data_IF_722975205608
#
_entry.id   IF_722975205608
#
_cell.length_a   1.000
_cell.length_b   1.000
_cell.length_c   1.000
_cell.angle_alpha   90.00
_cell.angle_beta   90.00
_cell.angle_gamma   90.00
#
_symmetry.space_group_name_H-M   'P 1'
#
loop_
_entity.id
_entity.type
_entity.pdbx_description
1 polymer ?
#
# COMPACT_ATOMS: atom_id res chain seq x y z
N UNK A 1 -8.05 28.22 -26.29
CA UNK A 1 -6.92 28.24 -26.51
C UNK A 1 -5.62 26.94 -25.27
N UNK A 2 -5.12 25.85 -26.17
CA UNK A 2 -4.49 24.50 -25.32
C UNK A 2 -3.25 25.71 -24.68
N UNK A 3 -3.26 25.80 -23.38
CA UNK A 3 -2.21 26.35 -23.08
C UNK A 3 -1.18 25.21 -22.91
N UNK A 4 -0.05 25.40 -23.43
CA UNK A 4 1.05 23.75 -23.50
C UNK A 4 1.42 24.26 -22.05
N UNK A 5 1.10 23.13 -21.58
CA UNK A 5 1.88 22.84 -20.09
C UNK A 5 3.74 23.57 -20.35
N UNK A 6 4.36 24.15 -20.00
CA UNK A 6 5.84 23.99 -19.76
C UNK A 6 6.13 23.67 -18.54
N UNK A 7 6.67 22.18 -18.80
CA UNK A 7 7.24 21.06 -17.80
C UNK A 7 8.29 22.12 -17.52
N UNK A 8 8.40 21.56 -16.09
CA UNK A 8 9.08 22.56 -15.48
C UNK A 8 10.70 21.94 -15.03
N UNK A 9 11.83 23.13 -14.91
CA UNK A 9 12.99 22.17 -15.17
C UNK A 9 13.24 21.23 -13.71
N UNK A 10 12.86 21.45 -12.76
CA UNK A 10 12.71 20.78 -11.41
C UNK A 10 12.04 19.03 -11.50
N UNK A 11 11.61 19.09 -12.69
CA UNK A 11 10.73 17.89 -13.10
C UNK A 11 12.00 17.02 -13.96
N UNK A 12 13.12 17.76 -14.70
CA UNK A 12 14.11 16.70 -15.75
C UNK A 12 14.50 16.45 -14.73
N UNK A 13 15.26 17.32 -13.56
CA UNK A 13 16.24 17.24 -12.62
C UNK A 13 15.94 15.85 -11.46
N UNK A 14 14.21 15.86 -11.25
CA UNK A 14 13.77 14.73 -10.31
C UNK A 14 13.86 13.04 -11.09
N UNK A 15 13.63 13.35 -12.53
CA UNK A 15 13.66 12.36 -13.11
C UNK A 15 14.82 11.49 -13.27
N UNK A 16 15.99 12.75 -13.77
CA UNK A 16 17.52 12.37 -13.88
C UNK A 16 17.92 11.80 -12.22
N UNK A 17 17.35 12.24 -11.12
CA UNK A 17 18.16 11.58 -9.79
C UNK A 17 17.41 10.40 -9.53
N UNK A 18 15.98 10.37 -9.84
CA UNK A 18 15.21 8.81 -9.61
C UNK A 18 15.89 7.75 -10.87
N UNK A 19 15.84 8.34 -11.62
CA UNK A 19 16.99 7.38 -12.97
C UNK A 19 18.22 6.67 -12.33
N UNK A 20 19.30 7.99 -11.73
CA UNK A 20 20.52 7.29 -11.53
C UNK A 20 20.02 6.37 -9.65
N UNK A 21 19.27 6.79 -8.73
CA UNK A 21 18.92 6.01 -7.56
C UNK A 21 18.50 4.85 -8.04
N UNK A 22 17.51 4.47 -9.22
CA UNK A 22 17.23 2.87 -9.65
C UNK A 22 18.54 2.24 -10.48
N UNK A 23 19.31 3.09 -11.12
CA UNK A 23 20.51 2.02 -11.46
C UNK A 23 21.07 1.87 -10.63
N UNK A 24 21.20 3.16 -9.33
CA UNK A 24 22.27 2.33 -8.25
C UNK A 24 21.95 1.25 -7.77
N UNK A 25 20.80 1.42 -7.37
CA UNK A 25 19.82 0.19 -6.33
C UNK A 25 19.82 -1.00 -7.15
N UNK A 26 19.55 -0.97 -8.33
CA UNK A 26 19.60 -2.37 -9.23
C UNK A 26 20.83 -2.53 -9.05
N UNK A 27 21.91 -1.88 -9.23
CA UNK A 27 23.64 -2.20 -9.35
C UNK A 27 23.60 -3.08 -7.81
N UNK A 28 23.14 -2.53 -6.87
CA UNK A 28 23.47 -3.19 -5.44
C UNK A 28 22.27 -4.31 -5.38
N UNK A 29 22.11 -4.65 -6.01
CA UNK A 29 20.94 -5.85 -5.51
C UNK A 29 21.22 -6.44 -4.62
N UNK A 30 22.33 -7.26 -4.28
CA UNK A 30 23.11 -7.56 -3.48
C UNK A 30 22.95 -7.12 -1.68
N UNK A 31 22.53 -5.97 -1.79
CA UNK A 31 22.13 -5.58 -0.69
C UNK A 31 20.76 -5.51 -0.26
N UNK A 32 20.71 -5.52 1.30
CA UNK A 32 19.48 -6.04 1.78
C UNK A 32 18.54 -5.15 1.75
N UNK A 33 18.66 -3.99 2.01
CA UNK A 33 18.08 -2.28 1.63
C UNK A 33 17.54 -1.83 -0.14
N UNK A 34 18.15 -2.57 -1.02
CA UNK A 34 18.19 -2.25 -2.46
C UNK A 34 16.98 -2.88 -2.84
N UNK A 35 16.68 -3.70 -2.44
CA UNK A 35 15.06 -4.34 -3.29
C UNK A 35 13.80 -3.44 -2.59
N UNK A 36 13.84 -3.25 -1.25
CA UNK A 36 12.72 -2.06 -0.59
C UNK A 36 12.98 -1.17 -0.87
N UNK A 37 14.06 -0.25 -1.23
CA UNK A 37 14.05 1.00 -1.71
C UNK A 37 13.69 1.11 -3.20
N UNK A 38 14.13 0.18 -4.36
CA UNK A 38 13.44 0.44 -5.63
C UNK A 38 11.89 0.22 -5.03
N UNK A 39 11.30 -0.24 -4.46
CA UNK A 39 9.94 -0.57 -4.28
C UNK A 39 9.58 1.10 -4.00
N UNK A 40 10.34 1.98 -3.03
CA UNK A 40 9.75 3.13 -3.02
C UNK A 40 10.38 4.25 -3.90
N UNK A 41 11.38 3.85 -4.70
CA UNK A 41 11.36 4.59 -5.92
C UNK A 41 10.58 4.89 -7.03
N UNK A 42 9.84 3.46 -7.14
CA UNK A 42 9.51 3.42 -8.03
C UNK A 42 7.52 3.54 -7.41
N UNK A 43 7.30 3.65 -6.31
CA UNK A 43 5.90 4.57 -5.86
C UNK A 43 6.27 5.38 -6.57
N UNK A 44 7.36 6.36 -5.91
CA UNK A 44 7.65 7.71 -5.86
C UNK A 44 7.04 8.11 -7.37
N UNK A 45 7.31 7.45 -8.68
CA UNK A 45 7.58 7.56 -9.87
C UNK A 45 5.69 7.47 -10.34
N UNK A 46 5.47 6.79 -9.72
CA UNK A 46 3.97 6.28 -10.22
C UNK A 46 3.08 7.40 -9.39
N UNK A 47 3.32 7.88 -8.03
CA UNK A 47 2.63 8.81 -7.91
C UNK A 47 2.97 10.34 -7.76
N UNK A 48 4.14 10.99 -8.57
CA UNK A 48 4.92 12.19 -9.03
C UNK A 48 5.33 12.28 -10.17
N UNK A 49 5.37 11.60 -10.80
CA UNK A 49 5.88 11.65 -12.31
C UNK A 49 4.72 11.29 -13.21
N UNK A 50 3.51 10.27 -13.27
CA UNK A 50 3.15 9.85 -14.47
C UNK A 50 1.91 11.22 -14.78
N UNK A 51 1.52 12.34 -13.72
CA UNK A 51 0.21 13.26 -14.14
C UNK A 51 0.72 14.06 -14.97
N UNK A 52 2.12 14.40 -15.36
CA UNK A 52 2.54 15.03 -16.51
C UNK A 52 2.19 14.34 -17.96
N UNK A 53 1.75 13.23 -17.81
CA UNK A 53 1.71 12.05 -18.97
C UNK A 53 0.21 11.88 -18.95
N UNK A 54 -0.50 11.66 -17.74
CA UNK A 54 -2.57 11.56 -18.03
C UNK A 54 -3.09 12.50 -17.59
N UNK A 55 -2.63 13.81 -17.24
CA UNK A 55 -3.83 15.02 -17.17
C UNK A 55 -2.60 16.02 -16.84
N UNK A 56 -1.77 16.27 -18.12
CA UNK A 56 -1.24 17.71 -17.93
C UNK A 56 -1.63 18.81 -17.59
N UNK A 57 -3.34 19.08 -18.11
CA UNK A 57 -4.27 20.09 -17.99
C UNK A 57 -4.60 20.47 -16.74
N UNK A 58 -4.48 19.49 -15.89
CA UNK A 58 -4.45 19.61 -14.54
C UNK A 58 -2.98 20.40 -13.31
N UNK A 59 -2.11 20.71 -14.43
CA UNK A 59 -1.19 21.18 -13.87
C UNK A 59 -0.97 22.79 -14.47
N UNK A 60 -1.91 22.97 -15.40
CA UNK A 60 -1.37 24.30 -16.07
C UNK A 60 -2.18 25.41 -15.03
N UNK A 61 -2.99 25.15 -14.36
CA UNK A 61 -3.74 25.75 -13.13
C UNK A 61 -2.53 26.53 -12.17
N UNK A 62 -1.59 25.83 -11.99
CA UNK A 62 -0.50 25.71 -11.06
C UNK A 62 0.89 27.11 -11.39
N UNK A 63 1.28 28.40 -10.62
CA UNK A 63 2.32 29.20 -11.06
C UNK A 63 3.52 27.93 -11.46
N UNK A 64 4.44 28.73 -12.05
CA UNK A 64 5.42 28.06 -12.64
C UNK A 64 6.54 27.77 -11.46
N UNK A 65 6.60 28.42 -10.58
CA UNK A 65 7.02 28.75 -9.32
C UNK A 65 6.43 27.51 -8.52
N UNK A 66 5.50 27.39 -8.17
CA UNK A 66 4.77 26.19 -7.76
C UNK A 66 5.21 24.92 -7.98
N UNK A 67 5.24 24.91 -9.24
CA UNK A 67 5.82 23.59 -10.00
C UNK A 67 7.01 23.29 -10.00
N UNK A 68 8.16 24.19 -10.04
CA UNK A 68 9.29 23.96 -9.39
C UNK A 68 9.78 23.64 -8.34
N UNK A 69 9.09 24.21 -7.07
CA UNK A 69 9.11 23.97 -5.83
C UNK A 69 8.61 22.25 -5.58
N UNK A 70 7.45 22.20 -5.87
CA UNK A 70 7.05 20.33 -5.96
C UNK A 70 8.13 19.66 -6.17
N UNK A 71 8.06 19.58 -7.40
CA UNK A 71 9.64 18.68 -8.28
C UNK A 71 10.98 18.76 -7.58
N UNK A 72 11.51 19.99 -7.24
CA UNK A 72 11.94 20.30 -5.93
C UNK A 72 12.07 19.09 -4.39
N UNK A 73 11.05 19.32 -3.98
CA UNK A 73 10.45 18.83 -2.35
C UNK A 73 10.75 17.14 -3.05
N UNK A 74 10.21 16.73 -4.16
CA UNK A 74 10.38 15.10 -4.97
C UNK A 74 11.93 14.81 -4.79
N UNK A 75 12.78 15.83 -5.36
CA UNK A 75 14.13 15.56 -5.44
C UNK A 75 14.60 15.64 -4.16
N UNK A 76 14.39 16.44 -2.98
CA UNK A 76 15.23 16.53 -2.43
C UNK A 76 14.61 15.08 -1.05
N UNK A 77 13.30 14.87 -1.15
CA UNK A 77 12.90 13.56 -0.54
C UNK A 77 13.65 11.94 -1.14
N UNK A 78 13.95 12.41 -2.50
CA UNK A 78 14.85 10.82 -3.07
C UNK A 78 15.59 10.98 -2.31
N UNK A 79 16.53 12.32 -2.64
CA UNK A 79 17.93 12.64 -1.81
C UNK A 79 18.34 12.04 -0.63
N UNK A 80 17.12 12.55 0.23
CA UNK A 80 17.43 12.24 1.65
C UNK A 80 17.05 10.83 2.15
N UNK A 81 16.12 10.08 1.86
CA UNK A 81 15.93 8.82 1.35
C UNK A 81 17.11 7.94 1.27
N UNK A 82 18.17 8.35 0.23
CA UNK A 82 18.52 7.63 -0.57
C UNK A 82 19.84 7.22 0.80
N UNK A 83 19.92 8.48 1.50
CA UNK A 83 21.38 8.72 2.45
C UNK A 83 21.29 8.24 3.41
N UNK A 84 19.32 8.28 3.86
CA UNK A 84 19.28 7.87 5.20
C UNK A 84 18.55 5.83 4.93
N UNK A 85 18.10 5.26 4.14
CA UNK A 85 18.08 4.24 4.27
C UNK A 85 19.23 3.55 4.28
N UNK A 86 20.39 3.29 3.96
CA UNK A 86 21.07 2.28 4.46
C UNK A 86 22.09 2.54 5.93
N UNK A 87 22.06 3.17 6.68
CA UNK A 87 22.02 3.98 8.06
C UNK A 87 21.29 3.02 8.90
N UNK A 88 19.53 3.99 8.75
CA UNK A 88 18.52 3.07 8.77
C UNK A 88 18.79 1.74 9.20
N UNK A 89 18.68 0.97 8.13
CA UNK A 89 18.95 -0.54 7.83
C UNK A 89 19.53 -1.34 8.15
N UNK A 90 20.93 -0.65 8.44
CA UNK A 90 22.00 -1.05 9.62
C UNK A 90 21.70 -1.07 10.72
N UNK A 91 21.23 0.28 11.10
CA UNK A 91 20.81 0.06 12.54
C UNK A 91 19.91 -0.85 13.06
N UNK A 92 18.90 -1.30 12.11
CA UNK A 92 17.63 -2.33 12.60
C UNK A 92 18.41 -3.62 12.57
N UNK A 93 19.42 -3.87 11.73
CA UNK A 93 19.96 -5.02 12.04
C UNK A 93 20.70 -5.36 13.02
N UNK A 94 21.55 -4.70 13.19
CA UNK A 94 22.20 -4.73 14.22
C UNK A 94 21.98 -4.47 15.57
N UNK A 95 20.44 -4.34 15.83
CA UNK A 95 19.83 -3.90 16.71
C UNK A 95 18.94 -5.54 16.71
N UNK A 96 19.32 -6.29 16.08
CA UNK A 96 18.89 -7.86 16.06
C UNK A 96 18.83 -8.41 17.74
N UNK A 97 17.96 -8.65 18.17
CA UNK A 97 17.60 -9.21 19.31
C UNK A 97 18.74 -10.57 19.36
N UNK A 98 20.06 -10.76 19.83
CA UNK A 98 20.97 -11.89 19.11
C UNK A 98 20.40 -12.91 19.69
N UNK A 99 19.18 -12.83 20.61
CA UNK A 99 18.60 -14.22 21.29
C UNK A 99 17.31 -14.84 20.35
N UNK A 100 16.80 -13.98 19.37
CA UNK A 100 15.60 -14.34 18.88
C UNK A 100 15.96 -14.67 17.38
N UNK A 101 16.79 -14.95 16.65
CA UNK A 101 17.52 -15.03 15.66
C UNK A 101 17.47 -16.36 15.09
N UNK A 102 17.78 -17.20 16.21
CA UNK A 102 18.71 -19.01 15.93
C UNK A 102 17.28 -19.82 15.64
N UNK A 103 16.39 -19.85 15.66
CA UNK A 103 15.09 -20.71 15.49
C UNK A 103 14.02 -20.40 14.56
N UNK A 104 14.32 -19.50 13.28
CA UNK A 104 13.27 -19.06 12.26
C UNK A 104 12.37 -20.44 12.74
N UNK A 105 11.01 -20.32 13.06
CA UNK A 105 9.99 -21.16 12.47
C UNK A 105 9.76 -21.64 11.15
N UNK A 106 10.46 -22.58 10.85
CA UNK A 106 10.41 -23.79 9.71
C UNK A 106 8.99 -24.05 9.47
N UNK A 107 7.71 -23.76 9.11
CA UNK A 107 6.66 -23.86 8.97
C UNK A 107 6.81 -24.64 7.58
N UNK A 108 6.34 -25.88 7.27
CA UNK A 108 6.19 -26.69 6.07
C UNK A 108 4.78 -25.84 5.41
N UNK A 109 4.89 -25.73 4.33
CA UNK A 109 3.96 -24.51 3.68
C UNK A 109 2.55 -25.62 3.24
N UNK A 110 2.61 -26.75 3.50
CA UNK A 110 1.30 -27.64 3.54
C UNK A 110 0.37 -27.47 4.60
N UNK A 111 1.05 -27.48 5.74
CA UNK A 111 0.66 -27.25 7.21
C UNK A 111 0.11 -25.76 7.11
N UNK A 112 0.91 -25.13 6.76
CA UNK A 112 0.54 -23.44 6.63
C UNK A 112 -0.50 -23.40 5.99
N UNK A 113 -1.01 -23.66 4.60
CA UNK A 113 -1.96 -23.35 4.40
C UNK A 113 -3.44 -24.13 5.13
N UNK A 114 -3.10 -25.56 5.63
CA UNK A 114 -4.36 -25.91 6.37
C UNK A 114 -4.42 -24.24 7.74
N UNK A 115 -3.45 -24.44 8.38
CA UNK A 115 -3.72 -23.20 9.37
C UNK A 115 -4.49 -21.81 8.64
N UNK A 116 -3.74 -21.57 7.50
CA UNK A 116 -4.84 -20.02 6.80
C UNK A 116 -5.96 -20.27 6.42
N UNK A 117 -6.49 -21.84 6.25
CA UNK A 117 -7.84 -21.85 5.64
C UNK A 117 -8.62 -22.08 6.87
N UNK A 118 -8.25 -22.90 7.84
CA UNK A 118 -8.98 -22.41 9.11
C UNK A 118 -9.35 -21.19 9.18
N UNK A 119 -8.39 -19.99 9.49
CA UNK A 119 -8.17 -18.48 9.82
C UNK A 119 -9.12 -18.10 9.02
N UNK A 120 -9.14 -18.49 7.53
CA UNK A 120 -10.08 -17.54 6.79
C UNK A 120 -11.62 -17.89 6.71
N UNK A 121 -11.38 -18.99 7.22
CA UNK A 121 -13.10 -19.39 7.43
C UNK A 121 -13.47 -18.69 8.54
N UNK A 122 -12.82 -18.96 9.68
CA UNK A 122 -13.33 -17.83 10.76
C UNK A 122 -13.60 -16.57 10.38
N UNK A 123 -12.55 -16.26 9.54
CA UNK A 123 -12.91 -14.76 9.20
C UNK A 123 -14.10 -14.23 8.38
N UNK A 124 -14.21 -15.35 7.64
CA UNK A 124 -15.06 -14.93 6.34
C UNK A 124 -16.58 -15.08 7.14
N UNK A 125 -16.51 -16.40 7.85
CA UNK A 125 -17.92 -16.20 8.70
C UNK A 125 -17.95 -15.36 9.48
N UNK A 126 -16.89 -14.48 10.46
CA UNK A 126 -17.88 -13.39 10.89
C UNK A 126 -18.04 -12.56 10.39
N UNK A 127 -17.09 -11.94 8.89
CA UNK A 127 -17.34 -11.21 8.04
C UNK A 127 -18.85 -11.08 7.44
N UNK A 128 -19.45 -12.51 7.34
CA UNK A 128 -20.97 -13.11 6.69
C UNK A 128 -21.78 -12.29 7.61
N UNK A 129 -21.65 -12.86 8.79
CA UNK A 129 -22.42 -12.72 10.19
C UNK A 129 -22.69 -10.63 10.39
N UNK A 130 -21.82 -10.47 10.08
CA UNK A 130 -21.88 -8.44 10.07
C UNK A 130 -22.64 -7.62 8.58
N UNK A 131 -23.00 -9.24 7.52
CA UNK A 131 -23.70 -8.42 6.39
C UNK A 131 -25.09 -9.31 6.28
N UNK A 132 -25.48 -9.69 7.82
CA UNK A 132 -26.94 -10.86 8.09
C UNK A 132 -27.39 -11.72 7.22
N UNK A 133 -26.10 -12.62 7.41
CA UNK A 133 -25.52 -13.71 6.40
C UNK A 133 -25.75 -13.95 5.18
N UNK A 134 -25.74 -12.50 4.38
CA UNK A 134 -25.36 -12.89 3.05
C UNK A 134 -24.16 -13.13 2.59
N UNK A 135 -23.80 -14.61 1.88
CA UNK A 135 -22.51 -15.28 1.42
C UNK A 135 -22.55 -14.67 0.20
N UNK A 136 -23.71 -14.68 -0.13
CA UNK A 136 -23.55 -13.96 -2.30
C UNK A 136 -23.14 -12.88 -2.19
N UNK A 137 -22.94 -11.48 -1.48
CA UNK A 137 -23.05 -10.82 -1.18
C UNK A 137 -21.28 -10.14 -0.65
N UNK A 138 -20.83 -11.28 0.50
CA UNK A 138 -20.19 -11.07 0.89
C UNK A 138 -18.92 -11.95 -0.14
N UNK A 139 -19.21 -12.55 -1.05
CA UNK A 139 -18.09 -13.75 -2.19
C UNK A 139 -17.92 -12.37 -3.33
N UNK A 140 -19.09 -11.98 -3.55
CA UNK A 140 -19.63 -11.42 -4.96
C UNK A 140 -19.99 -9.91 -4.78
N UNK A 141 -19.48 -8.64 -3.77
CA UNK A 141 -20.64 -7.64 -4.07
C UNK A 141 -20.72 -7.10 -5.35
N UNK A 142 -22.09 -6.60 -5.57
CA UNK A 142 -22.66 -6.09 -6.94
C UNK A 142 -23.11 -4.61 -6.61
N UNK A 143 -22.57 -3.97 -5.58
CA UNK A 143 -23.59 -2.79 -5.58
C UNK A 143 -22.46 -1.78 -5.50
N UNK A 144 -21.15 -1.76 -6.07
CA UNK A 144 -19.98 -0.54 -5.81
C UNK A 144 -19.37 -0.99 -4.86
N UNK A 145 -18.77 0.90 -5.14
CA UNK A 145 -18.05 1.15 -3.41
C UNK A 145 -18.76 1.37 -2.13
N UNK A 146 -20.43 1.89 -2.10
CA UNK A 146 -20.91 2.12 -1.49
C UNK A 146 -22.01 1.32 -0.76
N UNK A 147 -22.38 -0.14 -1.29
CA UNK A 147 -22.94 -0.96 -0.91
C UNK A 147 -22.10 -2.17 0.17
N UNK A 148 -23.13 -2.69 1.21
CA UNK A 148 -22.59 -2.83 2.05
C UNK A 148 -21.73 -4.01 1.43
N UNK A 149 -20.41 -4.68 1.83
CA UNK A 149 -19.31 -5.45 1.53
C UNK A 149 -18.97 -5.98 3.11
N UNK A 150 -18.45 -7.38 2.39
CA UNK A 150 -16.88 -7.79 3.64
C UNK A 150 -16.51 -6.73 4.27
N UNK A 151 -16.53 -6.67 5.76
CA UNK A 151 -15.25 -5.85 6.45
C UNK A 151 -15.59 -4.07 6.20
N UNK A 152 -17.05 -3.45 5.87
CA UNK A 152 -17.37 -2.70 5.69
C UNK A 152 -17.44 -1.70 7.40
N UNK A 153 -17.10 -0.68 7.26
CA UNK A 153 -17.26 -0.21 8.39
C UNK A 153 -18.36 1.03 8.61
N UNK A 154 -19.20 0.62 7.77
CA UNK A 154 -20.47 1.77 7.84
C UNK A 154 -21.59 0.92 8.48
N UNK A 155 -21.33 -0.45 8.06
CA UNK A 155 -22.48 -1.63 8.42
C UNK A 155 -22.32 -2.10 9.89
N UNK A 156 -21.17 -1.19 10.96
CA UNK A 156 -21.36 -1.59 12.32
C UNK A 156 -21.17 -0.17 13.18
N UNK A 157 -20.38 0.50 12.67
CA UNK A 157 -20.56 2.15 13.34
C UNK A 157 -19.82 1.73 14.34
N UNK A 158 -19.57 3.49 14.39
CA UNK A 158 -18.88 3.65 16.37
C UNK A 158 -17.34 3.11 16.97
N UNK A 159 -17.81 2.51 17.58
CA UNK A 159 -16.53 1.69 19.03
C UNK A 159 -15.91 0.77 18.01
N UNK A 160 -16.44 -0.27 17.57
CA UNK A 160 -15.85 -1.56 17.08
C UNK A 160 -15.13 -1.23 15.84
N UNK A 161 -14.96 -0.27 15.32
CA UNK A 161 -14.39 0.35 13.53
C UNK A 161 -12.64 -0.33 13.23
N UNK A 162 -12.08 -0.57 15.02
CA UNK A 162 -10.97 -0.52 15.03
C UNK A 162 -10.84 -1.98 15.06
N UNK A 163 -11.56 -3.07 15.63
CA UNK A 163 -11.58 -4.48 15.60
C UNK A 163 -12.12 -5.08 14.26
N UNK A 164 -13.02 -4.31 13.48
CA UNK A 164 -13.64 -5.11 12.19
C UNK A 164 -12.54 -4.64 11.21
N UNK A 165 -11.69 -3.38 11.59
CA UNK A 165 -10.70 -3.11 10.30
C UNK A 165 -9.51 -3.73 10.44
N UNK A 166 -9.14 -4.11 11.69
CA UNK A 166 -8.28 -5.45 11.83
C UNK A 166 -8.33 -6.78 11.60
N UNK A 167 -9.76 -6.71 11.54
CA UNK A 167 -10.31 -8.09 11.11
C UNK A 167 -10.28 -8.27 9.67
N UNK A 168 -10.67 -7.02 8.58
CA UNK A 168 -10.47 -7.13 7.36
C UNK A 168 -8.73 -6.81 7.02
N UNK A 169 -8.29 -6.07 7.73
CA UNK A 169 -7.13 -6.09 6.97
C UNK A 169 -5.96 -7.66 7.04
N UNK A 170 -6.33 -8.61 8.07
CA UNK A 170 -6.03 -9.96 8.49
C UNK A 170 -6.70 -10.78 7.39
N UNK A 171 -8.09 -10.10 7.04
CA UNK A 171 -8.64 -11.41 5.95
C UNK A 171 -7.57 -11.06 4.82
N UNK A 172 -7.18 -9.74 4.22
CA UNK A 172 -6.76 -9.87 3.50
C UNK A 172 -5.21 -10.08 3.33
N UNK A 173 -4.59 -9.96 4.53
CA UNK A 173 -3.76 -10.56 4.40
C UNK A 173 -3.55 -12.42 4.04
N UNK A 174 -4.25 -12.93 4.72
CA UNK A 174 -4.60 -14.55 4.70
C UNK A 174 -4.85 -14.88 3.05
N UNK A 175 -5.78 -14.03 2.73
CA UNK A 175 -5.95 -14.18 0.94
C UNK A 175 -4.83 -13.87 0.21
N UNK A 176 -3.62 -13.03 0.16
CA UNK A 176 -2.30 -12.73 -0.27
C UNK A 176 -1.41 -13.43 0.01
N UNK A 177 -1.75 -14.33 1.41
CA UNK A 177 -0.58 -15.95 1.33
C UNK A 177 -0.98 -17.05 0.35
N UNK A 178 -2.72 -16.89 0.37
CA UNK A 178 -2.91 -18.33 -0.62
C UNK A 178 -2.45 -17.73 -2.16
N UNK A 179 -1.98 -16.71 -2.48
CA UNK A 179 -1.56 -16.46 -3.57
C UNK A 179 0.06 -16.61 -3.54
N UNK A 180 0.65 -16.39 -2.68
CA UNK A 180 2.16 -16.47 -2.56
C UNK A 180 2.55 -17.84 -2.31
N UNK A 181 1.38 -19.19 -1.43
CA UNK A 181 1.80 -20.44 -1.48
C UNK A 181 1.93 -21.30 -2.27
N UNK A 182 0.90 -20.55 -3.10
CA UNK A 182 0.64 -21.42 -4.99
C UNK A 182 1.94 -21.87 -5.27
N UNK A 183 3.05 -20.27 -5.19
CA UNK A 183 4.50 -20.95 -5.75
C UNK A 183 5.09 -21.68 -5.36
N UNK A 184 5.11 -21.67 -3.44
CA UNK A 184 5.76 -22.57 -3.19
C UNK A 184 5.52 -24.05 -2.56
N UNK A 185 3.82 -23.98 -2.84
CA UNK A 185 3.88 -25.89 -3.04
C UNK A 185 4.71 -26.49 -4.02
N UNK A 186 4.90 -27.92 -3.25
CA UNK A 186 5.19 -28.67 -4.92
C UNK A 186 4.15 -29.61 -4.95
N UNK A 187 3.48 -29.91 -3.91
CA UNK A 187 2.46 -31.23 -4.33
C UNK A 187 1.52 -30.60 -5.47
N UNK A 188 0.78 -31.03 -6.55
CA UNK A 188 -0.12 -30.37 -7.12
C UNK A 188 -1.43 -30.66 -6.36
N UNK A 189 -2.14 -31.43 -5.50
CA UNK A 189 -3.25 -31.23 -4.67
C UNK A 189 -3.26 -29.64 -3.99
N UNK A 190 -2.30 -29.45 -3.13
CA UNK A 190 -2.43 -28.51 -2.71
C UNK A 190 -1.58 -26.78 -3.29
N UNK A 191 -1.68 -27.11 -4.65
CA UNK A 191 -1.40 -25.65 -5.46
C UNK A 191 -3.13 -25.84 -6.06
N UNK A 192 -3.83 -26.98 -6.26
CA UNK A 192 -5.27 -26.89 -6.30
C UNK A 192 -5.98 -26.09 -5.69
N UNK A 193 -5.97 -26.37 -3.99
CA UNK A 193 -6.92 -25.99 -2.69
C UNK A 193 -6.17 -24.71 -2.86
N UNK A 194 -5.25 -24.14 -3.06
CA UNK A 194 -4.97 -22.71 -3.27
C UNK A 194 -5.39 -21.69 -4.13
N UNK A 195 -5.05 -22.40 -5.68
CA UNK A 195 -5.84 -22.16 -6.32
C UNK A 195 -7.23 -21.70 -6.27
N UNK A 196 -8.58 -22.54 -5.72
CA UNK A 196 -9.72 -23.05 -5.16
C UNK A 196 -9.40 -21.51 -4.55
N UNK A 197 -8.85 -21.57 -3.47
CA UNK A 197 -8.58 -20.81 -2.38
C UNK A 197 -8.90 -18.73 -2.97
N UNK A 198 -8.09 -18.68 -4.03
CA UNK A 198 -7.86 -17.25 -5.08
C UNK A 198 -8.92 -17.18 -5.93
N UNK A 199 -9.82 -18.21 -6.47
CA UNK A 199 -11.00 -17.77 -7.04
C UNK A 199 -11.92 -17.67 -6.00
N UNK A 200 -12.16 -17.87 -5.06
CA UNK A 200 -13.42 -17.84 -4.31
C UNK A 200 -12.98 -16.39 -3.60
N UNK A 201 -11.96 -16.10 -2.74
CA UNK A 201 -11.11 -15.29 -2.33
C UNK A 201 -11.15 -13.65 -2.98
N UNK A 202 -10.23 -13.22 -3.72
CA UNK A 202 -10.05 -12.50 -4.85
C UNK A 202 -10.77 -11.57 -5.14
N UNK A 203 -12.12 -12.06 -6.05
CA UNK A 203 -13.06 -11.66 -6.21
C UNK A 203 -13.69 -10.74 -5.72
N UNK A 204 -14.13 -10.85 -4.48
CA UNK A 204 -14.39 -9.64 -3.33
C UNK A 204 -13.86 -8.16 -3.84
N UNK A 205 -12.39 -8.63 -3.43
CA UNK A 205 -11.60 -7.64 -3.47
C UNK A 205 -11.82 -6.83 -5.26
N UNK A 206 -11.59 -7.53 -5.87
CA UNK A 206 -11.76 -6.78 -7.27
C UNK A 206 -13.09 -6.17 -7.20
N UNK A 207 -14.22 -6.67 -6.72
CA UNK A 207 -15.84 -6.21 -7.29
C UNK A 207 -16.22 -5.46 -6.39
N UNK A 208 -15.67 -5.29 -5.17
CA UNK A 208 -15.47 -4.11 -3.73
C UNK A 208 -15.54 -2.41 -4.70
N UNK A 209 -14.85 -2.58 -6.01
CA UNK A 209 -14.53 -0.69 -6.59
C UNK A 209 -13.28 -0.26 -6.10
N UNK A 210 -12.32 -1.10 -5.23
CA UNK A 210 -11.20 -0.55 -3.89
C UNK A 210 -9.72 -1.12 -4.66
N UNK A 211 -8.86 -0.51 -6.15
CA UNK A 211 -8.24 -1.13 -6.55
C UNK A 211 -7.08 -1.45 -5.56
N UNK A 212 -6.65 -0.35 -4.63
CA UNK A 212 -5.75 -0.53 -4.10
C UNK A 212 -5.86 -2.23 -2.77
N UNK A 213 -7.29 -2.56 -2.17
CA UNK A 213 -7.59 -3.47 -2.12
C UNK A 213 -7.17 -4.68 -2.62
N UNK A 214 -7.56 -4.88 -4.09
CA UNK A 214 -7.26 -6.25 -5.27
C UNK A 214 -5.63 -6.23 -5.48
N UNK A 215 -4.87 -5.07 -5.40
CA UNK A 215 -3.43 -4.77 -5.40
C UNK A 215 -2.86 -5.26 -4.37
N UNK A 216 -3.34 -5.23 -2.97
CA UNK A 216 -2.69 -5.72 -1.84
C UNK A 216 -2.89 -7.09 -1.90
N UNK A 217 -3.71 -7.86 -2.17
CA UNK A 217 -3.75 -9.08 -2.55
C UNK A 217 -2.81 -9.51 -3.30
N UNK A 218 -3.11 -9.14 -4.41
CA UNK A 218 -2.70 -9.44 -5.88
C UNK A 218 -0.99 -9.89 -5.89
N UNK A 219 -0.41 -8.02 -5.80
CA UNK A 219 0.83 -8.17 -5.91
C UNK A 219 1.98 -9.02 -5.50
N UNK A 220 1.46 -9.26 -3.89
CA UNK A 220 2.25 -10.14 -3.34
C UNK A 220 2.67 -11.52 -4.23
N UNK A 221 1.67 -12.22 -4.49
CA UNK A 221 1.61 -13.17 -5.47
C UNK A 221 2.52 -13.37 -7.05
N UNK A 222 2.42 -11.80 -7.53
CA UNK A 222 3.11 -11.74 -8.51
C UNK A 222 4.78 -11.17 -8.29
N UNK A 223 4.93 -10.61 -7.38
CA UNK A 223 6.62 -10.56 -6.68
C UNK A 223 6.99 -12.34 -6.26
N UNK A 224 6.40 -12.66 -5.73
CA UNK A 224 6.96 -14.08 -5.44
C UNK A 224 7.01 -15.15 -6.79
N UNK A 225 6.53 -14.89 -7.70
CA UNK A 225 6.38 -15.50 -8.64
C UNK A 225 7.73 -14.90 -9.89
N UNK A 226 7.81 -13.27 -9.82
CA UNK A 226 9.19 -12.75 -9.97
C UNK A 226 10.43 -13.32 -9.36
N UNK A 227 10.31 -13.52 -8.22
CA UNK A 227 11.59 -13.99 -7.18
C UNK A 227 11.78 -15.23 -7.73
N UNK A 228 10.81 -15.75 -7.55
CA UNK A 228 11.03 -17.56 -7.08
C UNK A 228 11.19 -18.32 -8.39
N UNK A 229 10.62 -17.57 -9.68
CA UNK A 229 10.67 -18.52 -10.52
C UNK A 229 11.87 -18.55 -11.48
N UNK A 230 12.27 -19.57 -11.77
CA UNK A 230 13.63 -19.95 -12.73
C UNK A 230 13.46 -20.13 -14.10
N UNK A 231 12.33 -19.23 -15.03
CA UNK A 231 12.28 -18.96 -15.55
C UNK A 231 13.65 -17.97 -16.58
N UNK A 232 14.13 -17.38 -17.67
CA UNK A 232 14.94 -16.77 -18.00
C UNK A 232 13.92 -15.19 -17.97
N UNK A 233 15.18 -14.21 -17.82
CA UNK A 233 14.52 -12.86 -17.24
C UNK A 233 13.96 -12.17 -18.57
N UNK A 234 13.82 -12.32 -19.87
CA UNK A 234 12.85 -12.09 -20.50
C UNK A 234 11.88 -12.20 -21.06
N UNK A 235 11.63 -14.05 -20.48
CA UNK A 235 10.15 -14.43 -20.50
C UNK A 235 9.41 -13.97 -19.27
N UNK A 236 10.48 -13.80 -18.27
CA UNK A 236 9.79 -12.93 -16.66
C UNK A 236 9.14 -11.30 -17.20
N UNK A 237 9.79 -10.83 -17.93
CA UNK A 237 9.98 -9.36 -18.77
C UNK A 237 8.28 -9.31 -19.63
N UNK A 238 8.49 -10.34 -20.35
CA UNK A 238 6.89 -10.72 -21.63
C UNK A 238 5.66 -10.87 -20.49
N UNK A 239 5.82 -11.72 -19.71
CA UNK A 239 5.05 -11.83 -18.89
C UNK A 239 4.39 -10.89 -17.55
N UNK A 240 5.42 -10.17 -17.15
CA UNK A 240 5.31 -8.92 -17.02
C UNK A 240 4.77 -7.38 -17.50
N UNK A 241 5.21 -7.01 -18.31
CA UNK A 241 4.26 -6.42 -19.38
C UNK A 241 3.01 -6.76 -19.86
N UNK A 242 2.57 -8.29 -20.33
CA UNK A 242 1.48 -8.80 -20.39
C UNK A 242 0.83 -7.94 -19.29
N UNK A 243 0.91 -9.17 -18.30
CA UNK A 243 0.26 -8.23 -16.60
C UNK A 243 0.04 -6.82 -16.41
N UNK A 244 0.95 -6.09 -16.53
CA UNK A 244 0.67 -5.28 -16.35
C UNK A 244 -0.12 -4.32 -16.97
N UNK A 245 -0.17 -4.69 -18.71
CA UNK A 245 -1.36 -4.15 -19.81
C UNK A 245 -2.91 -4.67 -18.87
N UNK A 246 -2.69 -6.03 -18.83
CA UNK A 246 -4.27 -6.96 -17.97
C UNK A 246 -4.86 -6.08 -16.92
N UNK A 247 -3.59 -6.02 -16.01
CA UNK A 247 -3.87 -4.89 -14.85
C UNK A 247 -4.99 -3.43 -15.02
N UNK A 248 -3.88 -3.02 -15.89
CA UNK A 248 -4.12 -1.78 -15.92
C UNK A 248 -5.71 -1.49 -16.32
N UNK A 249 -5.94 -2.45 -17.85
CA UNK A 249 -7.37 -2.69 -18.60
C UNK A 249 -8.35 -3.74 -17.27
N UNK A 250 -8.04 -4.47 -16.26
CA UNK A 250 -8.77 -4.72 -15.41
C UNK A 250 -9.31 -3.77 -14.24
N UNK A 251 -7.90 -2.50 -14.19
CA UNK A 251 -8.70 -1.52 -12.79
C UNK A 251 -9.14 -0.02 -13.59
N UNK A 252 -9.07 -0.28 -15.21
CA UNK A 252 -9.61 0.66 -15.81
C UNK A 252 -11.69 0.35 -15.60
N UNK A 253 -11.51 -1.02 -15.96
CA UNK A 253 -13.20 -1.39 -15.23
C UNK A 253 -13.65 -1.53 -14.05
N UNK A 254 -12.44 -1.77 -12.68
CA UNK A 254 -12.84 -0.99 -11.86
C UNK A 254 -13.48 0.10 -11.17
N UNK A 255 -12.79 1.08 -12.39
CA UNK A 255 -13.19 2.29 -11.97
C UNK A 255 -14.18 2.58 -12.91
N UNK A 256 -14.83 1.97 -14.23
CA UNK A 256 -16.43 2.21 -14.54
C UNK A 256 -17.36 1.85 -13.47
N UNK A 257 -17.31 0.68 -13.21
CA UNK A 257 -18.37 0.89 -12.12
C UNK A 257 -18.09 0.41 -10.84
N UNK A 258 -17.22 1.45 -10.48
CA UNK A 258 -17.00 1.81 -9.07
C UNK A 258 -17.71 2.15 -8.07
N UNK A 259 -18.92 3.15 -8.67
CA UNK A 259 -19.89 4.37 -8.04
C UNK A 259 -21.29 3.20 -8.25
N UNK A 260 -21.64 2.56 -9.11
CA UNK A 260 -22.87 2.15 -9.79
C UNK A 260 -22.89 0.54 -9.35
N UNK A 261 -21.92 -0.43 -9.66
CA UNK A 261 -21.71 -1.09 -9.30
C UNK A 261 -20.98 -2.04 -10.58
N UNK A 262 -21.13 -3.64 -10.22
CA UNK A 262 -20.84 -4.74 -11.85
C UNK A 262 -22.03 -4.49 -12.66
N UNK A 263 -23.17 -4.96 -11.93
CA UNK A 263 -24.15 -4.87 -12.44
C UNK A 263 -24.35 -3.83 -13.51
N UNK A 264 -24.54 -2.20 -13.29
CA UNK A 264 -25.13 -1.85 -14.08
C UNK A 264 -23.92 -1.76 -15.09
N UNK A 265 -23.02 -1.97 -14.99
CA UNK A 265 -21.96 -1.96 -16.44
C UNK A 265 -22.27 -3.02 -17.28
N UNK A 266 -22.51 -4.62 -16.61
CA UNK A 266 -23.16 -5.77 -17.80
C UNK A 266 -24.34 -4.97 -18.04
N UNK A 267 -25.57 -4.40 -17.87
CA UNK A 267 -26.68 -3.59 -18.07
C UNK A 267 -26.43 -2.61 -18.90
N UNK A 268 -24.99 -2.20 -19.49
CA UNK A 268 -24.56 -1.04 -20.44
C UNK A 268 -25.01 0.40 -20.07
N UNK A 269 -25.21 0.49 -18.74
CA UNK A 269 -25.65 1.73 -18.25
C UNK A 269 -23.93 2.47 -17.90
N UNK A 270 -23.18 1.80 -18.27
CA UNK A 270 -21.70 2.72 -17.79
C UNK A 270 -20.67 2.08 -19.04
N UNK A 271 -20.83 3.62 -19.95
CA UNK A 271 -19.21 3.36 -20.74
C UNK A 271 -18.62 3.81 -20.39
N UNK A 272 -17.40 2.65 -20.81
CA UNK A 272 -16.11 2.75 -20.30
C UNK A 272 -15.03 4.03 -21.09
N UNK A 273 -15.63 4.63 -21.85
CA UNK A 273 -15.31 5.82 -22.97
C UNK A 273 -15.27 7.05 -21.64
N UNK A 274 -16.28 7.22 -21.21
CA UNK A 274 -17.12 8.56 -20.74
C UNK A 274 -15.84 8.43 -19.00
N UNK A 275 -15.68 7.30 -18.79
CA UNK A 275 -14.99 7.78 -17.00
C UNK A 275 -13.23 7.22 -16.87
N UNK A 276 -12.38 7.23 -18.20
CA UNK A 276 -10.97 6.41 -18.43
C UNK A 276 -10.05 6.77 -18.17
N UNK A 277 -10.07 7.76 -17.35
CA UNK A 277 -8.74 8.67 -17.04
C UNK A 277 -8.90 7.71 -15.31
N UNK A 278 -7.34 7.97 -15.06
CA UNK A 278 -7.04 7.46 -13.98
C UNK A 278 -6.84 8.63 -12.87
N UNK A 279 -8.33 9.15 -12.83
CA UNK A 279 -8.50 9.75 -11.58
C UNK A 279 -7.80 9.12 -10.05
N UNK A 280 -6.74 9.88 -9.17
CA UNK A 280 -6.74 9.44 -8.28
C UNK A 280 -4.89 9.13 -8.37
N UNK A 281 -3.84 9.05 -9.67
CA UNK A 281 -2.85 9.06 -9.69
C UNK A 281 -2.31 10.66 -9.54
N UNK A 282 -3.00 11.09 -8.64
CA UNK A 282 -2.40 12.81 -8.42
C UNK A 282 -1.64 13.25 -7.55
N UNK A 283 -0.75 12.73 -6.42
CA UNK A 283 -0.27 13.24 -5.16
C UNK A 283 0.70 14.28 -6.29
N UNK A 284 0.96 14.23 -7.17
CA UNK A 284 2.05 15.60 -7.86
C UNK A 284 0.87 17.03 -7.13
N UNK A 285 -0.13 17.31 -8.55
CA UNK A 285 -1.32 18.01 -7.97
C UNK A 285 -1.40 18.19 -6.71
N UNK A 286 -1.65 17.22 -5.35
CA UNK A 286 -1.79 17.61 -4.29
C UNK A 286 -0.70 18.40 -3.15
N UNK A 287 0.19 18.02 -4.10
CA UNK A 287 1.77 18.41 -3.60
C UNK A 287 1.62 20.21 -3.98
N UNK A 288 1.18 20.19 -5.39
CA UNK A 288 1.32 21.65 -5.82
C UNK A 288 0.15 22.26 -5.25
N UNK A 289 -1.06 22.11 -4.94
CA UNK A 289 -2.28 22.20 -3.86
C UNK A 289 -1.82 23.46 -2.73
N UNK A 290 -1.12 22.05 -2.07
CA UNK A 290 -0.43 22.13 -0.24
C UNK A 290 0.79 23.67 -0.91
N UNK A 291 1.34 23.11 -1.59
CA UNK A 291 2.59 24.28 -1.20
C UNK A 291 1.40 25.57 -1.81
N UNK A 292 0.58 25.86 -2.83
CA UNK A 292 -0.16 27.27 -3.31
C UNK A 292 -0.94 27.58 -2.17
N UNK A 293 -1.91 26.80 -1.19
CA UNK A 293 -2.40 27.12 0.37
C UNK A 293 -1.33 27.42 1.30
N UNK A 294 -0.30 27.07 1.39
CA UNK A 294 0.62 27.31 2.16
C UNK A 294 1.50 28.94 1.99
N UNK A 295 1.28 29.14 0.39
CA UNK A 295 2.20 30.22 0.18
C UNK A 295 1.04 31.30 0.57
N UNK A 296 0.18 31.22 0.58
CA UNK A 296 -1.21 31.88 0.85
C UNK A 296 -1.93 32.43 2.51
N UNK A 297 -0.99 31.14 2.98
CA UNK A 297 -1.72 30.93 4.70
C UNK A 297 -0.94 29.75 5.36
N UNK A 298 0.44 31.02 5.86
CA UNK A 298 1.06 29.96 6.45
C UNK A 298 0.61 29.16 7.60
N UNK A 299 -0.83 29.63 8.01
CA UNK A 299 -1.03 28.44 9.43
C UNK A 299 -1.70 27.49 9.06
N UNK A 300 -1.62 27.11 7.80
CA UNK A 300 -1.98 25.33 7.97
C UNK A 300 -1.15 24.64 8.18
N UNK A 301 -0.13 25.04 8.70
CA UNK A 301 1.29 24.50 9.18
C UNK A 301 0.66 23.48 10.35
N UNK A 302 0.95 22.06 10.54
CA UNK A 302 0.29 21.22 11.65
C UNK A 302 1.20 20.88 12.80
N UNK A 303 2.47 21.14 12.66
CA UNK A 303 3.33 20.54 13.19
C UNK A 303 3.10 19.25 13.70
N UNK A 304 3.08 18.40 13.22
CA UNK A 304 3.34 16.89 13.21
C UNK A 304 1.94 16.11 13.85
N UNK A 305 0.93 17.25 13.77
CA UNK A 305 -0.34 16.64 14.02
C UNK A 305 -0.96 15.74 13.33
N UNK A 306 -0.73 15.34 12.23
CA UNK A 306 -1.39 14.41 11.41
C UNK A 306 -0.82 13.37 12.00
N UNK A 307 0.77 12.82 11.65
CA UNK A 307 1.67 11.94 12.36
C UNK A 307 0.92 11.80 13.58
N UNK A 308 0.89 12.65 14.62
CA UNK A 308 0.15 11.85 15.92
C UNK A 308 -0.82 11.18 15.97
N UNK A 309 -1.92 12.06 15.15
CA UNK A 309 -3.07 11.61 15.07
C UNK A 309 -2.80 10.30 14.67
N UNK A 310 -2.11 10.05 13.07
CA UNK A 310 -1.88 8.62 12.55
C UNK A 310 -1.58 7.83 13.73
N UNK A 311 -0.62 7.64 14.42
CA UNK A 311 -0.31 6.89 15.99
C UNK A 311 -1.24 6.89 16.99
N UNK A 312 -2.20 7.98 16.79
CA UNK A 312 -3.26 7.76 18.19
C UNK A 312 -4.29 6.92 17.56
N UNK A 313 -4.55 6.75 15.63
CA UNK A 313 -5.13 6.18 15.16
C UNK A 313 -5.67 4.35 15.47
N UNK A 314 -5.03 3.72 16.09
CA UNK A 314 -4.42 2.51 16.89
C UNK A 314 -5.94 1.90 18.20
N UNK A 315 -5.48 3.68 18.87
CA UNK A 315 -6.86 3.41 19.80
C UNK A 315 -7.87 3.66 19.49
N UNK A 316 -8.63 2.33 20.26
CA UNK A 316 -10.25 2.58 20.07
C UNK A 316 -10.96 3.97 20.58
N UNK A 317 -11.83 4.50 19.82
CA UNK A 317 -12.60 5.39 20.12
C UNK A 317 -13.27 5.49 21.53
N UNK A 318 -13.76 4.21 22.28
CA UNK A 318 -14.38 3.93 23.84
C UNK A 318 -13.14 4.54 24.36
N UNK A 319 -11.38 4.10 24.35
CA UNK A 319 -10.93 4.47 25.16
C UNK A 319 -10.27 6.01 24.96
N UNK A 320 -10.05 6.69 24.13
CA UNK A 320 -9.44 7.54 23.33
C UNK A 320 -11.00 8.02 22.92
N UNK A 321 -12.13 8.81 23.44
CA UNK A 321 -12.84 9.58 22.23
C UNK A 321 -12.60 10.50 21.76
N UNK A 322 -11.71 11.73 22.15
CA UNK A 322 -11.65 13.06 21.95
C UNK A 322 -9.75 13.00 21.07
N UNK A 323 -9.61 11.50 19.97
CA UNK A 323 -8.64 11.65 19.11
C UNK A 323 -8.53 12.69 17.88
N UNK A 324 -7.57 13.40 17.51
CA UNK A 324 -8.04 14.18 16.39
C UNK A 324 -7.96 12.98 15.35
N UNK A 325 -8.91 14.05 14.47
CA UNK A 325 -9.29 13.62 13.15
C UNK A 325 -7.51 13.89 11.80
N UNK A 326 -7.54 12.87 11.33
CA UNK A 326 -6.36 12.66 10.40
C UNK A 326 -6.87 13.52 9.07
N UNK A 327 -5.71 14.46 8.45
CA UNK A 327 -6.06 15.19 7.85
C UNK A 327 -7.35 16.10 7.57
N UNK A 328 -8.01 16.00 8.74
CA UNK A 328 -8.83 17.02 8.43
C UNK A 328 -8.78 18.47 8.11
N UNK A 329 -8.33 19.37 8.06
CA UNK A 329 -7.96 20.51 8.19
C UNK A 329 -7.19 21.07 6.59
N UNK A 330 -6.80 20.08 6.02
CA UNK A 330 -6.34 20.07 4.83
C UNK A 330 -7.75 19.09 3.82
N UNK A 331 -8.98 18.35 4.04
CA UNK A 331 -10.02 17.76 3.44
C UNK A 331 -10.84 19.11 3.70
N UNK A 332 -11.15 19.98 4.43
CA UNK A 332 -11.70 21.07 4.55
C UNK A 332 -11.21 22.49 3.53
N UNK A 333 -9.88 22.35 3.60
CA UNK A 333 -9.43 23.12 2.70
C UNK A 333 -9.77 23.17 1.08
N UNK A 334 -10.04 21.50 1.09
CA UNK A 334 -9.61 20.80 -0.54
C UNK A 334 -11.69 21.06 -0.57
N UNK A 335 -12.00 20.92 0.40
CA UNK A 335 -14.02 20.53 0.25
C UNK A 335 -14.14 22.56 -0.28
N UNK A 336 -13.55 23.48 0.28
CA UNK A 336 -14.01 24.61 0.32
C UNK A 336 -13.30 25.47 -1.44
N UNK A 337 -12.26 24.51 -1.46
CA UNK A 337 -11.91 25.14 -3.24
C UNK A 337 -12.28 24.33 -4.34
N UNK A 338 -12.74 23.17 -4.07
CA UNK A 338 -13.14 22.34 -5.35
C UNK A 338 -14.80 21.45 -4.86
N UNK A 339 -15.13 21.85 -3.81
CA UNK A 339 -17.03 21.52 -3.54
C UNK A 339 -16.97 20.33 -3.15
N UNK A 340 -15.79 19.69 -3.14
CA UNK A 340 -16.15 18.25 -3.09
C UNK A 340 -15.80 17.60 -1.69
N UNK A 341 -16.97 17.10 -1.12
CA UNK A 341 -16.91 16.68 0.49
C UNK A 341 -16.50 14.98 0.33
N UNK A 342 -15.16 14.56 -0.26
CA UNK A 342 -14.36 13.69 0.01
C UNK A 342 -13.05 13.56 0.94
N UNK A 343 -12.75 12.50 1.98
CA UNK A 343 -11.31 12.81 1.86
C UNK A 343 -10.17 12.41 0.76
N UNK A 344 -9.32 13.46 0.43
CA UNK A 344 -8.57 13.53 -0.29
C UNK A 344 -7.35 12.84 0.79
N UNK A 345 -6.75 12.31 -0.38
CA UNK A 345 -5.02 11.74 0.51
C UNK A 345 -4.21 13.45 -0.11
N UNK A 346 -3.28 13.54 0.80
CA UNK A 346 -1.96 14.42 0.23
C UNK A 346 -1.02 14.17 0.00
N UNK A 347 -0.66 12.58 -0.14
CA UNK A 347 0.51 12.00 -0.75
C UNK A 347 1.25 12.00 0.85
N UNK A 348 2.51 11.33 0.52
CA UNK A 348 3.53 10.88 1.75
C UNK A 348 4.14 12.49 1.60
N UNK A 349 4.64 12.68 0.70
CA UNK A 349 5.67 14.17 0.79
C UNK A 349 5.03 15.59 0.76
N UNK A 350 3.52 15.49 0.49
CA UNK A 350 2.51 16.68 0.72
C UNK A 350 2.16 16.65 1.85
N UNK A 351 1.76 15.54 2.76
CA UNK A 351 1.68 15.45 4.39
C UNK A 351 2.83 15.55 5.04
N UNK A 352 3.85 15.32 4.38
CA UNK A 352 5.32 16.06 5.19
C UNK A 352 5.29 17.48 5.26
N UNK A 353 5.17 17.96 3.64
CA UNK A 353 5.11 19.47 3.77
C UNK A 353 3.58 20.28 4.61
N UNK A 354 2.64 19.90 4.41
CA UNK A 354 1.36 20.09 5.63
C UNK A 354 2.14 20.15 7.05
N UNK A 355 2.90 19.22 7.36
CA UNK A 355 3.18 18.89 8.40
C UNK A 355 4.10 20.05 9.45
N UNK A 356 5.13 20.01 8.37
CA UNK A 356 6.51 20.36 8.37
C UNK A 356 6.76 21.83 7.82
N UNK A 357 6.08 22.28 7.19
CA UNK A 357 6.53 23.15 6.07
C UNK A 357 7.17 22.69 4.41
N UNK A 358 7.97 23.74 3.72
CA UNK A 358 8.37 23.36 2.61
C UNK A 358 9.76 22.72 2.33
N UNK A 359 10.51 23.49 3.46
CA UNK A 359 11.79 22.87 3.62
C UNK A 359 11.88 21.37 4.07
N UNK A 360 11.43 21.22 5.79
CA UNK A 360 11.78 20.43 6.21
C UNK A 360 10.36 19.11 5.75
N UNK A 361 9.40 19.11 5.17
CA UNK A 361 8.41 18.48 4.71
C UNK A 361 8.70 16.92 4.41
N UNK A 362 9.70 17.56 3.29
CA UNK A 362 9.70 16.17 2.22
C UNK A 362 11.09 14.91 3.47
N UNK A 363 11.13 15.86 4.28
CA UNK A 363 12.59 14.91 5.22
C UNK A 363 11.93 14.11 6.19
N UNK A 364 10.44 14.40 6.44
CA UNK A 364 9.72 13.29 7.25
C UNK A 364 9.27 12.31 6.83
N UNK A 365 8.96 11.92 5.66
CA UNK A 365 8.14 11.42 5.28
C UNK A 365 9.89 9.82 4.31
N UNK A 366 11.33 10.84 4.10
CA UNK A 366 11.87 9.82 4.16
C UNK A 366 12.27 9.19 4.94
N UNK A 367 12.34 9.85 6.18
CA UNK A 367 12.69 8.87 7.24
C UNK A 367 11.77 7.77 7.70
N UNK A 368 10.42 8.01 7.36
CA UNK A 368 9.49 7.01 7.80
C UNK A 368 9.47 5.51 6.57
N UNK A 369 9.47 6.85 5.33
CA UNK A 369 10.08 5.72 4.59
C UNK A 369 10.98 4.89 4.10
N UNK A 370 12.17 5.37 4.74
CA UNK A 370 13.02 4.38 5.43
C UNK A 370 13.15 3.57 6.18
N UNK A 371 12.31 3.72 7.50
CA UNK A 371 11.96 2.89 8.77
C UNK A 371 11.55 1.44 8.02
N UNK A 372 10.74 1.97 7.04
CA UNK A 372 9.66 0.82 6.50
C UNK A 372 10.42 0.01 5.54
N UNK A 373 11.63 0.59 4.81
CA UNK A 373 12.24 -0.17 3.83
C UNK A 373 13.46 -0.74 4.74
N UNK A 374 14.21 -0.05 5.62
CA UNK A 374 14.92 -1.03 6.60
C UNK A 374 13.92 -2.10 7.32
N UNK A 375 13.15 -2.20 7.85
CA UNK A 375 12.24 -3.10 8.06
C UNK A 375 12.08 -3.96 7.39
N UNK A 376 11.68 -3.79 6.21
CA UNK A 376 11.57 -5.03 4.61
C UNK A 376 13.28 -5.83 4.57
N UNK A 377 14.08 -4.77 4.64
CA UNK A 377 15.32 -5.47 4.26
C UNK A 377 15.64 -6.07 5.43
N UNK A 378 14.79 -6.21 6.63
CA UNK A 378 15.29 -7.09 7.46
C UNK A 378 14.44 -8.69 7.40
N UNK A 379 13.21 -8.50 7.10
CA UNK A 379 12.54 -9.64 6.63
C UNK A 379 13.29 -10.31 5.53
N UNK A 380 13.56 -9.52 4.30
CA UNK A 380 14.64 -10.20 3.24
C UNK A 380 16.27 -10.93 3.91
N UNK A 381 16.53 -10.34 4.72
CA UNK A 381 17.66 -10.92 5.48
C UNK A 381 17.09 -12.55 5.79
N UNK A 382 16.33 -12.56 6.44
CA UNK A 382 15.57 -13.73 7.15
C UNK A 382 14.41 -14.75 6.17
N UNK A 383 14.40 -14.31 4.86
CA UNK A 383 13.47 -14.63 4.23
C UNK A 383 13.98 -16.54 4.14
N UNK A 384 14.71 -17.23 4.67
CA UNK A 384 15.13 -18.86 4.61
C UNK A 384 13.40 -19.00 5.36
N UNK A 385 12.82 -18.21 6.94
CA UNK A 385 11.59 -18.37 6.70
C UNK A 385 10.21 -17.99 6.03
N UNK A 386 9.96 -19.21 5.84
CA UNK A 386 8.57 -18.93 4.65
C UNK A 386 7.28 -17.43 5.34
N UNK A 387 7.16 -17.89 6.82
CA UNK A 387 6.67 -16.49 7.44
C UNK A 387 7.11 -15.41 7.00
N UNK A 388 8.71 -15.00 7.27
CA UNK A 388 9.20 -13.77 7.25
C UNK A 388 9.07 -13.18 5.64
N UNK A 389 9.70 -13.80 4.80
CA UNK A 389 9.34 -13.70 3.23
C UNK A 389 7.93 -13.45 3.00
N UNK A 390 7.47 -14.41 2.96
CA UNK A 390 6.15 -13.83 2.42
C UNK A 390 5.83 -12.33 3.29
N UNK A 391 5.59 -12.13 4.64
CA UNK A 391 5.88 -10.36 4.86
C UNK A 391 6.70 -9.43 4.52
N UNK A 392 7.64 -10.11 3.68
CA UNK A 392 8.75 -9.27 2.88
C UNK A 392 7.45 -8.91 1.19
N UNK A 393 7.05 -10.24 1.12
CA UNK A 393 6.64 -9.84 -0.14
C UNK A 393 5.11 -9.03 -0.12
N UNK A 394 4.34 -9.10 1.18
CA UNK A 394 3.02 -8.19 1.28
C UNK A 394 3.49 -6.89 1.58
N UNK A 395 4.93 -6.52 2.55
CA UNK A 395 5.23 -5.27 2.65
C UNK A 395 6.00 -4.58 1.66
N UNK A 396 6.02 -5.37 0.10
CA UNK A 396 6.75 -4.73 -1.03
C UNK A 396 4.89 -4.41 -1.87
N UNK A 397 4.58 -5.24 -1.74
CA UNK A 397 3.28 -4.82 -2.42
C UNK A 397 2.12 -4.01 -2.03
N UNK A 398 2.28 -3.64 -0.66
CA UNK A 398 1.77 -2.58 0.11
C UNK A 398 2.12 -1.18 0.02
N UNK A 399 3.70 -0.99 -0.34
CA UNK A 399 4.55 -0.13 -0.56
C UNK A 399 4.03 0.67 -1.74
N UNK A 400 3.16 0.70 -2.86
CA UNK A 400 2.71 1.88 -3.87
C UNK A 400 1.34 2.24 -3.31
N UNK A 401 0.84 1.67 -1.94
CA UNK A 401 -0.27 2.74 -1.16
C UNK A 401 0.85 3.72 -0.68
N UNK A 402 1.36 2.78 0.32
CA UNK A 402 2.28 4.68 1.05
C UNK A 402 2.17 5.69 0.25
N UNK A 403 2.53 5.78 -1.32
CA UNK A 403 2.95 6.39 -1.95
C UNK A 403 1.56 7.98 -1.53
N UNK A 404 0.67 7.32 -1.93
CA UNK A 404 -0.85 7.84 -1.36
C UNK A 404 -1.01 8.40 -0.09
N UNK A 405 -0.41 8.00 0.88
CA UNK A 405 -0.64 8.35 1.80
C UNK A 405 0.48 7.00 3.24
N UNK A 406 0.83 7.41 3.99
CA UNK A 406 1.91 6.89 5.15
C UNK A 406 0.65 6.40 6.36
N UNK A 407 -0.26 5.77 6.24
CA UNK A 407 -1.12 5.28 7.05
C UNK A 407 -0.66 3.62 7.78
N UNK A 408 -0.87 4.29 9.31
CA UNK A 408 -0.58 2.98 9.92
C UNK A 408 -1.73 1.83 9.63
N UNK A 409 -2.82 1.77 8.93
CA UNK A 409 -3.94 1.08 8.28
C UNK A 409 -3.58 0.36 7.28
N UNK A 410 -2.84 0.69 6.46
CA UNK A 410 -2.05 0.22 5.33
C UNK A 410 -1.05 -1.06 5.29
N UNK A 411 -0.16 -0.08 6.70
CA UNK A 411 0.65 -1.00 7.41
C UNK A 411 0.39 -2.43 7.73
N UNK A 412 -0.85 -1.79 8.51
CA UNK A 412 -1.40 -3.20 9.61
C UNK A 412 -1.18 -4.49 9.55
N UNK A 413 -1.51 -4.92 8.37
CA UNK A 413 -0.84 -6.34 8.39
C UNK A 413 0.08 -7.01 8.07
N UNK A 414 0.74 -6.67 7.39
CA UNK A 414 2.21 -6.65 7.34
C UNK A 414 3.16 -6.92 9.15
N UNK A 415 2.72 -5.28 10.03
CA UNK A 415 3.29 -5.18 11.34
C UNK A 415 2.38 -6.24 11.91
N UNK A 416 1.36 -6.50 12.15
CA UNK A 416 0.57 -7.29 13.07
C UNK A 416 0.76 -8.86 12.76
N UNK A 417 1.74 -9.63 11.60
CA UNK A 417 1.84 -10.44 11.12
C UNK A 417 3.22 -10.67 11.46
N UNK A 418 4.22 -9.47 11.48
CA UNK A 418 5.04 -9.92 12.07
C UNK A 418 5.59 -9.69 13.62
N UNK A 419 4.51 -9.52 14.52
CA UNK A 419 3.69 -9.75 15.57
C UNK A 419 3.45 -11.15 15.82
N UNK A 420 2.82 -11.64 15.63
CA UNK A 420 2.24 -13.21 15.67
C UNK A 420 3.13 -13.34 15.30
N UNK A 421 4.43 -13.62 14.20
CA UNK A 421 5.16 -14.73 14.37
C UNK A 421 6.84 -14.52 15.16
N UNK A 422 6.94 -13.50 15.96
CA UNK A 422 7.32 -12.96 16.85
C UNK A 422 6.88 -14.00 18.13
N UNK A 423 5.35 -13.78 18.29
CA UNK A 423 4.67 -14.33 19.43
C UNK A 423 4.87 -15.81 19.26
N UNK A 424 4.99 -16.45 17.79
CA UNK A 424 4.63 -18.24 17.62
C UNK A 424 6.56 -18.68 18.35
N UNK A 425 7.29 -18.00 17.89
CA UNK A 425 8.99 -18.37 17.60
C UNK A 425 9.21 -18.16 19.33
N UNK A 426 8.52 -17.56 20.22
CA UNK A 426 8.80 -16.89 21.50
C UNK A 426 8.07 -18.29 21.89
N UNK A 427 7.11 -18.64 21.77
CA UNK A 427 5.84 -20.18 22.06
C UNK A 427 7.36 -21.56 22.21
N UNK A 428 7.68 -21.61 20.43
CA UNK A 428 8.34 -22.55 20.09
C UNK A 428 9.60 -23.05 21.20
N UNK A 429 10.21 -21.96 21.33
CA UNK A 429 11.58 -21.41 22.12
C UNK A 429 11.34 -22.24 23.93
N UNK A 430 10.04 -21.71 24.29
CA UNK A 430 9.67 -22.14 25.70
C UNK A 430 9.21 -23.40 25.41
N UNK A 431 8.43 -24.47 25.02
CA UNK A 431 8.28 -25.68 24.54
C UNK A 431 9.73 -26.68 24.17
N UNK A 432 11.04 -25.77 23.13
CA UNK A 432 12.15 -26.74 23.18
C UNK A 432 12.78 -26.45 24.34
N UNK A 433 12.90 -25.41 25.11
CA UNK A 433 13.43 -25.29 26.66
C UNK A 433 12.89 -26.35 27.73
N UNK A 434 12.16 -26.54 27.42
CA UNK A 434 11.14 -27.92 28.63
C UNK A 434 11.53 -29.04 28.06
N UNK A 435 11.49 -29.50 26.83
CA UNK A 435 11.78 -30.59 26.68
C UNK A 435 13.37 -31.20 26.50
N UNK A 436 14.34 -30.36 26.60
CA UNK A 436 15.53 -30.25 26.76
C UNK A 436 16.12 -30.34 28.45
#
# INVERSE_FOLDING_TARGET
MSSNLEIPFSYYIAIAIWLFLLVEAANKKMRSWAIPALSVYLTTAMWYFTEVFYSPERLTKFSPSILELGYFQVSFFLIVFRFLVPSITNSISKRSFKGFERNSLTLNPHRLLQILIVIWIALFFFGVSLLNWDVFQALLPQGGRWAPKLWDRVAVGGDFDFIISAAGYTYALVCAFFGILFFFQRQSQSKIINLIMIIISWPAFYLSGARNSFLAVAMPAYLTYIITSRQSWWLKTIISVGLLILVNYLLLIVISFRNSGITDYFDGAVNLSDNATHQGLNMAEELFNINSFYEQNPSILQYGMDYFAEALNIIPRFILPNKPAIGYEYNLLRASSSGINATISAGFIGRGVLNFGTWLGPIAPAILMGIWAGFLARLWEQRSSILRFSLFLMGLGVTPNLGRDITLLVLWPVLFGYVVILYLEYQNRIQEAKNS
#
